data_IF_413985676928
#
_entry.id   IF_413985676928
#
_cell.length_a   1.000
_cell.length_b   1.000
_cell.length_c   1.000
_cell.angle_alpha   90.00
_cell.angle_beta   90.00
_cell.angle_gamma   90.00
#
_symmetry.space_group_name_H-M   'P 1'
#
loop_
_entity.id
_entity.type
_entity.pdbx_description
1 polymer ?
#
# COMPACT_ATOMS: atom_id res chain seq x y z
N UNK A 1 8.93 2.24 3.94
CA UNK A 1 7.80 1.13 4.17
C UNK A 1 7.72 -0.22 4.19
N UNK A 2 8.29 -0.76 2.86
CA UNK A 2 8.55 -2.24 2.39
C UNK A 2 8.39 -2.90 4.15
N UNK A 3 9.62 -2.87 4.49
CA UNK A 3 9.82 -4.20 6.04
C UNK A 3 8.78 -4.31 6.67
N UNK A 4 7.82 -2.76 6.74
CA UNK A 4 7.02 -3.20 7.87
C UNK A 4 5.72 -3.95 7.05
N UNK A 5 5.47 -3.05 5.75
CA UNK A 5 4.41 -3.83 5.02
C UNK A 5 4.75 -5.29 4.88
N UNK A 6 5.84 -5.79 4.63
CA UNK A 6 6.41 -7.25 4.64
C UNK A 6 6.10 -8.03 5.90
N UNK A 7 6.14 -7.32 6.71
CA UNK A 7 5.74 -8.30 8.20
C UNK A 7 4.31 -8.10 8.33
N UNK A 8 3.68 -7.30 8.01
CA UNK A 8 2.01 -7.36 7.69
C UNK A 8 1.46 -7.67 7.13
N UNK A 9 2.18 -7.93 5.67
CA UNK A 9 2.08 -8.91 4.96
C UNK A 9 1.94 -10.62 5.17
N UNK A 10 3.13 -10.57 6.09
CA UNK A 10 3.54 -12.11 6.24
C UNK A 10 2.57 -12.48 7.62
N UNK A 11 2.48 -11.69 9.07
CA UNK A 11 1.93 -12.07 9.99
C UNK A 11 0.25 -12.06 8.90
N UNK A 12 -0.50 -11.29 8.38
CA UNK A 12 -1.99 -11.19 7.55
C UNK A 12 -2.15 -12.78 6.71
N UNK A 13 -1.20 -13.23 6.13
CA UNK A 13 -1.24 -14.47 5.36
C UNK A 13 -1.59 -15.59 6.20
N UNK A 14 -0.74 -15.44 7.36
CA UNK A 14 -1.32 -17.21 8.18
C UNK A 14 -2.39 -17.18 8.63
N UNK A 15 -3.07 -15.63 8.62
CA UNK A 15 -4.20 -15.83 9.02
C UNK A 15 -4.64 -17.03 8.69
N UNK A 16 -5.54 -18.14 9.79
CA UNK A 16 -6.82 -19.20 9.27
C UNK A 16 -8.16 -18.92 9.94
N UNK A 17 -9.41 -18.86 8.85
CA UNK A 17 -10.72 -18.68 9.24
C UNK A 17 -10.79 -20.04 9.91
N UNK A 18 -12.04 -19.81 11.30
CA UNK A 18 -12.50 -21.30 12.00
C UNK A 18 -12.88 -22.20 10.92
N UNK A 19 -12.81 -23.47 11.08
CA UNK A 19 -13.05 -24.51 10.05
C UNK A 19 -14.68 -24.31 9.34
N UNK A 20 -15.22 -23.80 9.89
CA UNK A 20 -16.85 -23.81 9.70
C UNK A 20 -16.96 -22.98 8.32
N UNK A 21 -15.51 -21.72 7.97
CA UNK A 21 -15.55 -20.97 7.23
C UNK A 21 -14.44 -21.19 6.13
N UNK A 22 -13.97 -22.85 6.01
CA UNK A 22 -12.99 -23.29 5.51
C UNK A 22 -13.16 -22.86 3.94
N UNK A 23 -14.70 -23.45 3.27
CA UNK A 23 -15.04 -22.76 1.94
C UNK A 23 -14.92 -21.33 1.87
N UNK A 24 -14.88 -20.89 2.18
CA UNK A 24 -14.46 -19.26 2.14
C UNK A 24 -13.24 -18.99 1.96
N UNK A 25 -12.76 -19.77 3.09
CA UNK A 25 -10.61 -19.28 2.99
C UNK A 25 -10.36 -19.47 1.42
N UNK A 26 -10.56 -20.95 1.18
CA UNK A 26 -10.40 -21.61 -0.08
C UNK A 26 -10.57 -20.38 -0.91
N UNK A 27 -11.84 -19.99 -1.20
CA UNK A 27 -12.67 -18.92 -2.70
C UNK A 27 -11.82 -17.98 -2.18
N UNK A 28 -11.44 -16.88 -1.08
CA UNK A 28 -10.71 -16.26 -1.01
C UNK A 28 -8.94 -16.40 -1.34
N UNK A 29 -8.08 -17.45 -1.12
CA UNK A 29 -6.81 -17.76 -1.48
C UNK A 29 -7.04 -17.75 -2.84
N UNK A 30 -7.79 -18.50 -3.64
CA UNK A 30 -8.12 -18.67 -4.88
C UNK A 30 -7.94 -17.24 -5.59
N UNK A 31 -8.86 -16.25 -5.09
CA UNK A 31 -8.83 -15.06 -5.42
C UNK A 31 -7.67 -14.11 -5.58
N UNK A 32 -7.27 -14.38 -3.74
CA UNK A 32 -5.55 -13.63 -4.14
C UNK A 32 -4.47 -14.37 -4.74
N UNK A 33 -4.64 -15.23 -5.09
CA UNK A 33 -3.72 -16.35 -6.16
C UNK A 33 -3.93 -15.64 -7.79
N UNK A 34 -4.89 -15.77 -7.90
CA UNK A 34 -5.29 -15.26 -9.64
C UNK A 34 -4.88 -13.52 -9.85
N UNK A 35 -5.29 -12.53 -8.75
CA UNK A 35 -4.60 -11.40 -9.18
C UNK A 35 -3.41 -11.23 -8.68
N UNK A 36 -2.86 -12.36 -8.16
CA UNK A 36 -1.00 -11.98 -7.94
C UNK A 36 -0.77 -12.78 -9.31
N UNK A 37 -1.28 -13.39 -9.88
CA UNK A 37 -0.83 -14.39 -11.17
C UNK A 37 -0.78 -13.12 -12.50
N UNK A 38 -1.85 -12.09 -12.40
CA UNK A 38 -2.26 -11.47 -13.28
C UNK A 38 -1.70 -10.14 -13.11
N UNK A 39 -1.10 -9.56 -12.03
CA UNK A 39 -0.22 -8.87 -11.45
C UNK A 39 1.19 -9.38 -11.83
N UNK A 40 1.61 -10.45 -11.80
CA UNK A 40 3.05 -11.23 -12.40
C UNK A 40 3.10 -11.12 -13.92
N UNK A 41 1.80 -10.84 -14.70
CA UNK A 41 1.79 -11.34 -15.78
C UNK A 41 2.31 -9.56 -16.34
N UNK A 42 1.63 -8.88 -16.01
CA UNK A 42 1.87 -7.02 -16.46
C UNK A 42 3.39 -6.99 -15.99
N UNK A 43 3.55 -7.65 -14.93
CA UNK A 43 5.05 -6.93 -14.83
C UNK A 43 6.53 -7.96 -15.31
N UNK A 44 5.98 -8.32 -16.37
CA UNK A 44 6.95 -9.20 -16.95
C UNK A 44 7.33 -7.92 -18.08
N UNK A 45 8.81 -7.49 -17.95
CA UNK A 45 9.34 -6.66 -19.06
C UNK A 45 10.69 -7.64 -19.95
N UNK A 46 10.31 -7.05 -20.97
CA UNK A 46 11.69 -7.25 -22.24
C UNK A 46 12.73 -6.16 -22.38
N UNK A 47 11.61 -5.12 -22.31
CA UNK A 47 12.25 -3.70 -22.96
C UNK A 47 12.48 -2.38 -22.13
N UNK A 48 13.00 -1.47 -22.21
CA UNK A 48 13.03 -0.14 -21.60
C UNK A 48 11.29 0.33 -21.46
N UNK A 49 10.53 0.12 -22.95
CA UNK A 49 9.50 0.40 -23.20
C UNK A 49 8.50 0.08 -22.54
N UNK A 50 8.38 -1.41 -22.22
CA UNK A 50 7.65 -1.94 -21.11
C UNK A 50 7.37 -1.35 -19.70
N UNK A 51 8.73 -1.13 -19.34
CA UNK A 51 9.01 -0.65 -17.97
C UNK A 51 8.29 0.67 -18.03
N UNK A 52 8.31 1.74 -18.61
CA UNK A 52 7.66 2.96 -18.77
C UNK A 52 5.97 2.56 -18.60
N UNK A 53 5.55 1.57 -19.86
CA UNK A 53 4.04 0.88 -20.06
C UNK A 53 3.62 0.02 -18.12
N UNK A 54 4.55 -0.29 -17.78
CA UNK A 54 4.31 -0.62 -16.57
C UNK A 54 4.11 0.22 -15.20
N UNK A 55 4.69 1.17 -15.36
CA UNK A 55 5.45 2.02 -14.52
C UNK A 55 3.46 3.29 -14.63
N UNK A 56 3.19 3.12 -15.89
CA UNK A 56 2.41 4.62 -16.38
C UNK A 56 1.03 3.67 -15.80
N UNK A 57 0.72 2.22 -15.65
CA UNK A 57 -0.15 1.23 -15.60
C UNK A 57 -0.67 0.85 -14.18
N UNK A 58 0.45 1.07 -13.37
CA UNK A 58 0.87 0.24 -12.29
C UNK A 58 1.02 1.00 -11.02
N UNK A 59 1.62 2.53 -11.53
CA UNK A 59 1.80 3.19 -10.32
C UNK A 59 1.05 4.52 -10.99
N UNK A 60 1.56 4.94 -11.86
CA UNK A 60 0.76 5.96 -12.09
C UNK A 60 -0.88 6.49 -12.29
N UNK A 61 -1.18 5.58 -13.00
CA UNK A 61 -2.76 5.43 -13.35
C UNK A 61 -3.46 5.18 -11.71
N UNK A 62 -2.89 3.86 -11.25
CA UNK A 62 -3.39 3.97 -9.78
C UNK A 62 -3.34 5.01 -8.92
N UNK A 63 -1.97 5.26 -8.59
CA UNK A 63 -1.65 6.55 -7.72
C UNK A 63 -2.54 7.97 -7.64
N UNK A 64 -3.23 8.13 -9.16
CA UNK A 64 -3.66 9.42 -9.29
C UNK A 64 -5.40 8.94 -9.37
N UNK A 65 -5.94 8.06 -9.85
CA UNK A 65 -7.04 7.49 -9.96
C UNK A 65 -7.89 7.55 -8.86
N UNK A 66 -7.31 6.07 -7.87
CA UNK A 66 -7.04 5.97 -6.66
C UNK A 66 -7.60 6.96 -5.83
N UNK A 67 -6.06 7.86 -5.85
CA UNK A 67 -6.25 9.10 -4.53
C UNK A 67 -7.30 10.37 -5.16
N UNK A 68 -7.39 10.09 -6.53
CA UNK A 68 -8.64 11.29 -6.59
C UNK A 68 -10.26 11.21 -6.46
N UNK A 69 -10.10 9.22 -5.77
CA UNK A 69 -11.39 8.72 -5.83
C UNK A 69 -11.43 9.22 -4.06
N UNK A 70 -10.36 8.62 -3.34
CA UNK A 70 -10.64 8.35 -1.91
C UNK A 70 -10.43 9.14 -1.37
N UNK A 71 -9.48 10.50 -1.63
CA UNK A 71 -8.99 11.33 -0.79
C UNK A 71 -9.79 12.09 -1.48
N UNK A 72 -9.72 12.71 -2.85
CA UNK A 72 -10.32 13.99 -3.56
C UNK A 72 -11.74 13.83 -3.06
N UNK A 73 -12.72 12.41 -3.17
CA UNK A 73 -13.94 12.44 -3.48
C UNK A 73 -14.17 11.82 -1.75
N UNK A 74 -14.16 10.77 -1.43
CA UNK A 74 -14.93 9.74 -0.45
C UNK A 74 -14.44 10.25 0.69
N UNK A 75 -12.89 10.76 1.06
CA UNK A 75 -12.50 11.17 2.75
C UNK A 75 -13.33 12.25 2.65
N UNK A 76 -13.71 13.44 1.97
CA UNK A 76 -14.16 14.61 2.17
C UNK A 76 -15.68 13.90 2.29
N UNK A 77 -16.73 12.89 1.77
CA UNK A 77 -17.66 13.22 1.72
C UNK A 77 -18.04 12.50 3.31
N UNK A 78 -17.10 11.11 3.95
CA UNK A 78 -16.90 11.08 5.19
C UNK A 78 -17.16 11.81 6.25
N UNK A 79 -15.65 12.78 5.57
CA UNK A 79 -15.64 13.99 7.09
C UNK A 79 -16.94 15.46 6.83
N UNK A 80 -17.38 15.35 5.91
CA UNK A 80 -18.80 15.78 6.00
C UNK A 80 -19.69 15.72 6.58
N UNK A 81 -20.13 14.25 6.84
CA UNK A 81 -21.05 13.06 7.08
C UNK A 81 -20.45 13.04 8.83
N UNK A 82 -19.57 12.44 9.19
CA UNK A 82 -19.27 12.25 10.45
C UNK A 82 -18.54 13.40 11.12
N UNK A 83 -18.08 14.59 10.73
CA UNK A 83 -17.97 15.99 10.62
C UNK A 83 -16.53 15.28 12.25
N UNK A 84 -15.53 14.85 11.51
CA UNK A 84 -14.56 14.08 11.97
C UNK A 84 -13.15 13.35 10.57
N UNK A 85 -12.13 14.42 10.86
CA UNK A 85 -11.57 14.04 10.05
C UNK A 85 -10.56 12.24 10.78
N UNK A 86 -10.64 11.98 11.60
CA UNK A 86 -9.75 10.73 11.66
C UNK A 86 -11.06 9.41 11.60
N UNK A 87 -12.31 9.72 11.56
CA UNK A 87 -12.95 8.77 11.27
C UNK A 87 -13.11 8.83 9.93
N UNK A 88 -13.34 9.91 9.04
CA UNK A 88 -12.78 9.89 7.55
C UNK A 88 -11.51 9.40 7.01
N UNK A 89 -10.67 9.02 7.81
CA UNK A 89 -9.61 8.49 6.96
C UNK A 89 -9.54 6.93 7.31
N UNK A 90 -10.19 6.52 8.77
CA UNK A 90 -10.51 5.27 8.79
C UNK A 90 -10.90 4.48 8.08
N UNK A 91 -11.94 5.27 7.84
CA UNK A 91 -13.39 4.54 6.77
C UNK A 91 -12.86 4.68 5.83
N UNK A 92 -12.54 5.39 5.33
CA UNK A 92 -11.66 5.65 3.59
C UNK A 92 -10.79 4.41 3.38
N UNK A 93 -10.05 4.28 4.54
CA UNK A 93 -8.73 3.32 4.36
C UNK A 93 -8.88 1.91 4.07
N UNK A 94 -10.46 1.63 5.45
CA UNK A 94 -10.63 0.73 5.35
C UNK A 94 -11.66 0.35 4.07
N UNK A 95 -11.99 0.81 3.65
CA UNK A 95 -13.17 0.64 1.85
C UNK A 95 -11.96 0.47 0.68
N UNK A 96 -10.93 1.79 0.59
CA UNK A 96 -9.85 1.80 -0.22
C UNK A 96 -9.25 -0.19 0.04
N UNK A 97 -8.87 -0.55 1.34
CA UNK A 97 -8.54 -1.87 1.12
C UNK A 97 -9.71 -3.05 0.54
N UNK A 98 -10.95 -2.99 1.10
CA UNK A 98 -11.72 -3.56 1.25
C UNK A 98 -12.12 -4.08 -0.28
N UNK A 99 -12.27 -2.83 -0.98
CA UNK A 99 -12.74 -2.99 -2.63
C UNK A 99 -11.47 -3.88 -3.49
N UNK A 100 -10.55 -4.14 -2.83
CA UNK A 100 -9.16 -4.81 -3.34
C UNK A 100 -9.76 -6.17 -3.56
N UNK A 101 -10.29 -6.45 -2.87
CA UNK A 101 -10.88 -8.33 -2.63
C UNK A 101 -9.81 -9.25 -2.05
N UNK A 102 -8.43 -8.62 -1.52
CA UNK A 102 -7.47 -9.43 -1.27
C UNK A 102 -7.52 -9.29 0.28
N UNK A 103 -7.99 -10.31 0.79
CA UNK A 103 -7.95 -10.61 2.42
C UNK A 103 -7.17 -10.78 3.22
N UNK A 104 -5.74 -11.37 2.28
CA UNK A 104 -4.42 -12.02 3.03
C UNK A 104 -3.70 -10.78 3.04
N UNK A 105 -3.94 -9.77 2.22
CA UNK A 105 -2.92 -8.38 1.75
C UNK A 105 -4.24 -6.84 2.17
N UNK A 106 -5.19 -7.48 2.92
CA UNK A 106 -6.08 -6.49 3.91
C UNK A 106 -5.46 -5.49 4.88
N UNK A 107 -4.69 -6.11 5.48
CA UNK A 107 -3.87 -5.10 6.78
C UNK A 107 -2.92 -3.97 6.10
N UNK A 108 -1.91 -4.80 5.53
CA UNK A 108 -1.10 -3.74 4.76
C UNK A 108 -1.89 -2.56 3.97
N UNK A 109 -2.66 -2.73 3.18
CA UNK A 109 -3.06 -1.97 2.28
C UNK A 109 -4.01 -1.22 3.46
N UNK A 110 -5.35 -1.53 4.12
CA UNK A 110 -5.59 -0.64 5.38
C UNK A 110 -4.57 0.82 5.94
N UNK A 111 -3.29 -0.36 6.27
CA UNK A 111 -2.44 0.78 7.08
C UNK A 111 -1.65 1.63 5.61
N UNK A 112 -1.73 1.24 4.65
CA UNK A 112 -1.24 2.29 3.50
C UNK A 112 -2.31 3.13 3.17
N UNK A 113 -3.32 2.67 3.28
CA UNK A 113 -5.28 3.78 3.29
C UNK A 113 -4.97 4.81 4.22
N UNK A 114 -4.95 4.32 5.52
CA UNK A 114 -4.73 5.20 6.33
C UNK A 114 -3.96 6.40 6.24
N UNK A 115 -2.46 5.99 6.00
CA UNK A 115 -1.16 6.72 6.13
C UNK A 115 -1.24 7.52 4.94
N UNK A 116 -1.66 7.15 3.46
CA UNK A 116 -1.94 8.07 2.53
C UNK A 116 -3.16 8.95 2.94
N UNK A 117 -4.57 8.74 3.28
CA UNK A 117 -5.45 9.56 4.16
C UNK A 117 -4.78 11.00 4.98
N UNK A 118 -4.21 10.50 6.03
CA UNK A 118 -3.70 11.69 7.19
C UNK A 118 -2.11 11.98 6.22
N UNK A 119 -1.72 11.94 5.26
CA UNK A 119 -0.83 12.99 4.44
C UNK A 119 -1.60 14.22 3.91
N UNK A 120 -3.32 13.59 3.02
CA UNK A 120 -3.83 14.38 2.92
C UNK A 120 -3.84 16.12 3.74
N UNK A 121 -4.86 15.07 5.17
CA UNK A 121 -4.72 15.68 6.58
C UNK A 121 -3.69 17.07 7.05
N UNK A 122 -2.75 16.28 6.66
CA UNK A 122 -1.49 17.06 7.05
C UNK A 122 -0.57 18.09 6.75
N UNK A 123 -1.17 17.70 4.74
CA UNK A 123 -0.23 18.92 3.73
C UNK A 123 -1.22 19.33 3.32
N UNK A 124 -2.43 19.59 3.48
CA UNK A 124 -3.77 20.10 2.89
C UNK A 124 -3.64 19.81 1.39
N UNK A 125 -2.58 18.97 0.47
CA UNK A 125 -2.45 18.36 -0.73
C UNK A 125 -2.76 17.30 -1.34
N UNK A 126 -3.34 17.22 -2.48
CA UNK A 126 -3.88 15.66 -2.57
C UNK A 126 -2.38 15.14 -3.43
N UNK A 127 -1.69 16.03 -4.07
CA UNK A 127 -0.54 15.60 -5.11
C UNK A 127 0.25 14.74 -3.50
N UNK A 128 0.43 15.04 -2.44
CA UNK A 128 1.26 14.79 -1.22
C UNK A 128 0.84 12.94 -1.21
N UNK A 129 -0.19 12.80 -1.10
CA UNK A 129 -0.23 10.82 -1.05
C UNK A 129 -0.62 10.55 -2.57
N UNK A 130 -0.76 11.35 -3.76
CA UNK A 130 -0.57 10.49 -5.24
C UNK A 130 1.09 10.44 -5.31
N UNK A 131 1.91 11.22 -4.74
CA UNK A 131 3.40 11.34 -4.55
C UNK A 131 3.74 9.96 -3.63
N UNK A 132 3.34 10.05 -2.97
CA UNK A 132 3.71 8.63 -1.84
C UNK A 132 2.99 7.40 -2.50
N UNK A 133 2.18 7.17 -2.81
CA UNK A 133 1.25 5.81 -3.80
C UNK A 133 2.26 5.68 -5.22
N UNK A 134 2.34 6.80 -5.56
CA UNK A 134 3.48 6.23 -7.09
C UNK A 134 4.60 5.62 -6.65
N UNK A 135 5.39 6.38 -5.75
CA UNK A 135 6.47 5.76 -4.94
C UNK A 135 6.45 4.10 -4.41
N UNK A 136 5.07 3.86 -3.72
CA UNK A 136 5.15 2.95 -3.28
C UNK A 136 4.32 1.98 -4.28
N UNK A 137 4.20 2.07 -5.43
CA UNK A 137 3.85 1.10 -6.33
C UNK A 137 4.89 1.11 -7.49
N UNK A 138 5.31 2.29 -7.51
CA UNK A 138 6.40 2.28 -8.70
C UNK A 138 7.99 1.55 -7.90
N UNK A 139 7.71 1.59 -6.95
CA UNK A 139 9.49 0.70 -6.26
C UNK A 139 9.25 -0.61 -6.47
N UNK A 140 7.88 -1.45 -6.48
CA UNK A 140 7.26 -2.27 -6.82
C UNK A 140 7.96 -3.30 -8.30
N UNK A 141 7.90 -1.83 -9.08
CA UNK A 141 7.50 -2.17 -10.36
C UNK A 141 9.01 -2.35 -10.53
N UNK A 142 9.53 -1.29 -10.00
CA UNK A 142 10.96 -1.61 -10.42
C UNK A 142 11.85 -2.69 -10.07
N UNK A 143 11.88 -2.79 -8.95
CA UNK A 143 12.36 -3.94 -8.16
C UNK A 143 11.94 -5.36 -8.99
N UNK A 144 11.12 -5.60 -9.62
CA UNK A 144 10.72 -6.92 -10.34
C UNK A 144 11.55 -6.77 -11.55
N UNK A 145 11.57 -5.73 -12.17
CA UNK A 145 12.45 -5.13 -13.31
C UNK A 145 13.83 -5.34 -13.13
N UNK A 146 14.45 -4.96 -12.26
CA UNK A 146 15.98 -5.52 -11.57
C UNK A 146 15.96 -6.61 -11.35
N UNK A 147 15.48 -7.29 -10.92
CA UNK A 147 15.27 -8.78 -10.41
C UNK A 147 15.00 -9.59 -12.34
N UNK A 148 13.95 -9.40 -12.76
CA UNK A 148 14.27 -10.05 -13.97
C UNK A 148 15.49 -9.87 -14.52
N UNK A 149 16.16 -8.84 -14.57
CA UNK A 149 17.56 -8.19 -15.30
C UNK A 149 18.69 -9.11 -14.82
N UNK A 150 18.55 -9.89 -13.75
CA UNK A 150 19.36 -10.15 -12.33
C UNK A 150 20.54 -9.39 -12.26
N UNK A 151 20.13 -8.05 -11.83
CA UNK A 151 21.05 -7.09 -11.64
C UNK A 151 20.74 -6.70 -10.04
N UNK A 152 19.97 -7.44 -9.53
CA UNK A 152 19.70 -7.82 -8.29
C UNK A 152 19.08 -9.09 -7.43
N UNK A 153 19.25 -9.43 -6.36
CA UNK A 153 18.73 -10.76 -6.23
C UNK A 153 18.04 -10.56 -4.61
N UNK A 154 17.32 -9.81 -4.75
CA UNK A 154 16.59 -9.75 -3.28
C UNK A 154 15.27 -9.63 -3.57
N UNK A 155 14.84 -11.36 -2.70
CA UNK A 155 13.38 -11.23 -2.45
C UNK A 155 12.93 -10.18 -2.15
N UNK A 156 11.89 -9.33 -2.83
CA UNK A 156 11.40 -8.30 -2.07
C UNK A 156 10.60 -8.79 -0.69
N UNK A 157 9.38 -9.46 -1.20
CA UNK A 157 8.63 -9.52 0.02
C UNK A 157 8.98 -10.59 1.32
N UNK A 158 10.21 -10.52 1.08
CA UNK A 158 11.28 -11.55 2.34
C UNK A 158 11.88 -10.11 3.40
N UNK A 159 12.19 -8.91 2.45
CA UNK A 159 13.15 -7.82 3.24
C UNK A 159 12.50 -7.59 4.57
N UNK A 160 12.96 -7.79 5.62
CA UNK A 160 12.91 -7.27 6.94
C UNK A 160 12.50 -8.50 7.58
N UNK A 161 12.01 -9.48 7.10
CA UNK A 161 11.38 -10.46 7.59
C UNK A 161 12.60 -11.69 7.78
N UNK A 162 13.96 -11.67 7.07
CA UNK A 162 14.33 -12.52 7.38
C UNK A 162 14.97 -12.76 8.67
N UNK A 163 15.72 -13.68 9.51
CA UNK A 163 17.06 -13.32 10.08
C UNK A 163 18.15 -12.86 10.18
N UNK A 164 18.03 -12.20 11.53
CA UNK A 164 18.91 -10.67 11.43
C UNK A 164 18.48 -9.57 10.90
N UNK A 165 17.27 -9.12 10.12
CA UNK A 165 16.91 -8.24 9.47
C UNK A 165 15.87 -7.67 9.77
N UNK A 166 15.56 -8.34 11.22
CA UNK A 166 14.12 -7.35 11.93
C UNK A 166 14.26 -5.68 11.94
N UNK A 167 15.64 -5.51 12.43
CA UNK A 167 15.68 -3.90 12.25
C UNK A 167 15.51 -3.07 11.38
N UNK A 168 15.60 -3.74 10.31
CA UNK A 168 14.89 -2.89 8.50
C UNK A 168 13.72 -2.85 9.50
N UNK A 169 12.47 -3.36 9.89
CA UNK A 169 11.46 -3.27 10.56
C UNK A 169 11.32 -2.11 11.12
N UNK A 170 11.97 -2.27 12.68
CA UNK A 170 12.14 -1.07 13.49
C UNK A 170 12.75 0.27 12.96
N UNK A 171 13.67 -0.07 12.35
CA UNK A 171 14.28 1.40 11.22
C UNK A 171 12.91 1.73 10.48
N UNK A 172 12.56 0.96 9.72
CA UNK A 172 11.07 1.27 9.02
C UNK A 172 9.63 2.36 9.72
N UNK A 173 9.55 1.38 10.90
CA UNK A 173 8.65 2.09 12.29
C UNK A 173 9.00 3.99 12.46
N UNK A 174 10.50 3.77 13.16
CA UNK A 174 10.65 4.98 13.47
C UNK A 174 11.35 5.96 12.19
N UNK A 175 11.65 5.63 10.82
CA UNK A 175 11.98 6.39 10.04
C UNK A 175 10.05 6.85 9.49
N UNK A 176 9.18 6.61 9.26
CA UNK A 176 7.63 6.05 8.99
C UNK A 176 7.26 7.44 10.09
N UNK A 177 7.18 7.07 11.28
CA UNK A 177 6.73 7.47 12.53
C UNK A 177 7.45 9.20 12.53
N UNK A 178 8.23 9.54 12.51
CA UNK A 178 9.58 11.00 12.60
C UNK A 178 9.03 11.19 11.57
N UNK A 179 8.73 11.00 10.24
CA UNK A 179 8.05 12.01 9.24
C UNK A 179 6.82 12.47 9.76
N UNK A 180 6.07 11.16 10.00
CA UNK A 180 4.36 11.27 10.38
C UNK A 180 4.34 12.70 11.36
N UNK A 181 5.15 12.59 12.56
CA UNK A 181 5.30 13.70 13.27
C UNK A 181 5.66 14.94 13.10
N UNK A 182 7.21 14.93 12.05
CA UNK A 182 7.16 16.16 11.16
C UNK A 182 6.01 16.81 10.88
N UNK A 183 5.57 16.02 9.81
CA UNK A 183 4.24 16.53 9.32
C UNK A 183 3.19 17.15 10.28
N UNK A 184 2.66 16.09 10.65
CA UNK A 184 1.62 16.70 12.07
C UNK A 184 2.31 18.13 12.68
N UNK A 185 3.55 18.58 13.21
CA UNK A 185 4.01 19.44 13.73
C UNK A 185 3.73 20.70 12.96
N UNK A 186 4.30 20.79 11.66
CA UNK A 186 4.09 21.26 10.17
C UNK A 186 2.81 21.91 10.25
N UNK A 187 2.00 21.26 10.27
CA UNK A 187 0.56 21.88 10.26
C UNK A 187 -0.02 22.42 11.17
N UNK A 188 0.33 22.21 12.68
CA UNK A 188 0.14 22.84 13.44
C UNK A 188 0.76 24.23 13.50
N UNK A 189 2.17 24.53 12.73
CA UNK A 189 2.32 26.12 12.64
C UNK A 189 1.71 26.61 11.46
N UNK A 190 0.97 25.88 11.08
CA UNK A 190 0.31 26.66 9.25
C UNK A 190 -0.75 27.05 9.90
N UNK A 191 -1.35 26.72 11.41
CA UNK A 191 -3.18 26.58 11.72
C UNK A 191 -2.67 28.33 12.75
#
# INVERSE_FOLDING_TARGET
LSPLINLLLDWNSHLQLPASLAAMEKMMRNMETEAEKLTESFLVTHTNFDLIINLSMIALLPAVGEELLFRGVLQNLIQQATKNQHWAVIITGFIFSAIHMQFFGFLPRFMLGVFLGYLLVWTGSIWAPILAHFINNGSAVLLSYYEQKNAININEEKIGIREGEFWMVIASVIITVSACYILYRSKQKST
#
